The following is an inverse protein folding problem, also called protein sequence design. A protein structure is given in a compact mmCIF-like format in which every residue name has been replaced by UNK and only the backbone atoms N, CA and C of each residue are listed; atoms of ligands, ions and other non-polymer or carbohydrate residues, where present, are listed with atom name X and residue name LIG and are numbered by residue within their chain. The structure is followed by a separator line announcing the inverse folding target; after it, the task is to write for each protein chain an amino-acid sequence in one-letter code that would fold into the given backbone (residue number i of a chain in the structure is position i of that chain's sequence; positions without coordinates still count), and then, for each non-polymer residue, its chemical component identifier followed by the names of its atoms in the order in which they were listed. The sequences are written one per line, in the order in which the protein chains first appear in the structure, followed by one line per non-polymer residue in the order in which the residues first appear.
data_IF_282712860334
#
_entry.id   IF_282712860334
#
_cell.length_a   1.000
_cell.length_b   1.000
_cell.length_c   1.000
_cell.angle_alpha   90.00
_cell.angle_beta   90.00
_cell.angle_gamma   90.00
#
_symmetry.space_group_name_H-M   'P 1'
#
loop_
_entity.id
_entity.type
_entity.pdbx_description
1 polymer ?
#
# COMPACT_ATOMS: atom_id res chain seq x y z
N UNK A 1 -17.47 -2.73 -17.77
CA UNK A 1 -16.73 -1.28 -17.98
C UNK A 1 -17.40 0.16 -17.56
N UNK A 2 -19.22 -0.11 -18.53
CA UNK A 2 -19.66 0.86 -18.35
C UNK A 2 -20.58 1.07 -17.32
N UNK A 3 -21.42 0.03 -16.99
CA UNK A 3 -22.03 -0.21 -15.42
C UNK A 3 -21.29 0.18 -14.30
N UNK A 4 -20.04 -0.42 -14.85
CA UNK A 4 -18.85 0.10 -13.21
C UNK A 4 -18.77 1.83 -13.19
N UNK A 5 -18.77 2.00 -14.35
CA UNK A 5 -18.66 3.88 -14.45
C UNK A 5 -19.62 4.58 -14.04
N UNK A 6 -20.71 4.04 -14.20
CA UNK A 6 -22.23 4.57 -13.90
C UNK A 6 -22.29 4.33 -12.85
N UNK A 7 -22.55 3.69 -11.91
CA UNK A 7 -22.60 2.92 -10.55
C UNK A 7 -21.75 4.07 -9.61
N UNK A 8 -20.36 3.96 -9.86
CA UNK A 8 -19.35 4.73 -9.04
C UNK A 8 -19.22 5.87 -9.12
N UNK A 9 -19.32 6.64 -10.78
CA UNK A 9 -19.39 8.02 -10.71
C UNK A 9 -20.78 8.46 -9.73
N UNK A 10 -21.70 8.11 -9.84
CA UNK A 10 -23.34 8.27 -8.98
C UNK A 10 -22.48 8.45 -7.05
N UNK A 11 -21.44 7.97 -6.52
CA UNK A 11 -20.93 7.67 -5.77
C UNK A 11 -19.84 9.24 -5.52
N UNK A 12 -19.59 9.79 -6.73
CA UNK A 12 -18.51 10.97 -6.54
C UNK A 12 -17.26 10.72 -6.68
N UNK A 13 -16.85 8.77 -7.61
CA UNK A 13 -15.80 8.85 -8.10
C UNK A 13 -15.52 9.30 -9.45
N UNK A 14 -14.09 9.47 -9.93
CA UNK A 14 -13.92 10.01 -11.20
C UNK A 14 -13.78 8.84 -12.32
N UNK A 15 -14.36 9.04 -13.46
CA UNK A 15 -14.36 7.86 -14.46
C UNK A 15 -12.64 7.21 -14.71
N UNK A 16 -11.78 8.01 -14.24
CA UNK A 16 -10.54 7.68 -14.40
C UNK A 16 -9.75 6.67 -13.59
N UNK A 17 -10.02 6.84 -12.33
CA UNK A 17 -9.55 6.38 -11.46
C UNK A 17 -10.46 5.10 -10.77
N UNK A 18 -11.70 4.83 -11.50
CA UNK A 18 -12.68 4.12 -11.48
C UNK A 18 -12.30 2.77 -12.55
N UNK A 19 -11.33 3.51 -14.05
CA UNK A 19 -10.97 2.85 -14.61
C UNK A 19 -9.51 2.00 -14.45
N UNK A 20 -8.80 2.69 -13.78
CA UNK A 20 -7.62 2.32 -13.16
C UNK A 20 -7.55 1.70 -12.11
N UNK A 21 -8.89 1.64 -11.41
CA UNK A 21 -8.37 0.69 -10.61
C UNK A 21 -8.95 -1.04 -10.60
N UNK A 22 -10.37 -0.75 -12.02
CA UNK A 22 -10.65 -2.00 -12.14
C UNK A 22 -9.79 -2.78 -13.11
N UNK A 23 -9.02 -1.56 -13.88
CA UNK A 23 -7.15 -2.30 -14.15
C UNK A 23 -6.27 -3.25 -13.31
N UNK A 24 -6.58 -2.09 -11.48
CA UNK A 24 -5.46 -3.00 -11.71
C UNK A 24 -5.86 -4.53 -10.39
N UNK A 25 -7.24 -4.51 -10.30
CA UNK A 25 -8.40 -5.42 -10.15
C UNK A 25 -7.91 -6.63 -11.34
N UNK A 26 -8.38 -6.53 -12.61
CA UNK A 26 -7.76 -7.50 -13.40
C UNK A 26 -6.83 -7.79 -13.25
N UNK A 27 -5.47 -7.10 -13.16
CA UNK A 27 -4.09 -7.65 -13.54
C UNK A 27 -3.68 -8.39 -12.11
N UNK A 28 -5.30 -8.15 -11.07
CA UNK A 28 -4.49 -9.66 -9.85
C UNK A 28 -4.86 -10.61 -10.01
N UNK A 29 -6.11 -11.03 -11.03
CA UNK A 29 -6.54 -11.81 -10.75
C UNK A 29 -5.72 -12.69 -12.42
N UNK A 30 -4.42 -12.41 -12.98
CA UNK A 30 -3.48 -13.24 -14.19
C UNK A 30 -3.99 -12.75 -15.40
N UNK A 31 -5.26 -11.46 -15.17
CA UNK A 31 -5.43 -10.67 -16.71
C UNK A 31 -6.61 -11.52 -16.74
N UNK A 32 -7.27 -12.65 -16.06
CA UNK A 32 -8.26 -13.31 -16.11
C UNK A 32 -9.58 -12.72 -16.21
N UNK A 33 -10.32 -11.79 -17.06
CA UNK A 33 -11.23 -10.68 -17.17
C UNK A 33 -12.43 -11.26 -17.15
N UNK A 34 -12.74 -12.51 -17.38
CA UNK A 34 -13.92 -13.05 -16.84
C UNK A 34 -13.93 -13.49 -15.33
N UNK A 35 -12.96 -14.03 -14.59
CA UNK A 35 -13.28 -14.33 -13.27
C UNK A 35 -13.25 -13.16 -12.43
N UNK A 36 -13.06 -11.92 -12.59
CA UNK A 36 -12.56 -10.62 -12.07
C UNK A 36 -13.39 -10.29 -12.39
N UNK A 37 -14.30 -10.05 -13.73
CA UNK A 37 -15.54 -9.17 -13.74
C UNK A 37 -16.80 -10.12 -12.61
N UNK A 38 -16.86 -11.16 -12.68
CA UNK A 38 -17.84 -12.13 -11.99
C UNK A 38 -17.51 -11.49 -10.94
N UNK A 39 -16.61 -11.77 -9.97
CA UNK A 39 -16.24 -11.20 -8.84
C UNK A 39 -16.68 -9.47 -8.67
N UNK A 40 -16.75 -8.93 -9.26
CA UNK A 40 -16.88 -7.41 -9.29
C UNK A 40 -17.79 -7.37 -9.10
N UNK A 41 -18.62 -7.90 -10.02
CA UNK A 41 -19.88 -8.17 -10.13
C UNK A 41 -21.06 -8.51 -8.87
N UNK A 42 -20.69 -9.80 -8.31
CA UNK A 42 -21.22 -10.51 -7.41
C UNK A 42 -20.80 -9.58 -5.41
N UNK A 43 -20.06 -9.03 -6.21
CA UNK A 43 -19.63 -7.91 -4.85
C UNK A 43 -20.31 -6.69 -4.80
N UNK A 44 -20.99 -6.88 -5.69
CA UNK A 44 -21.70 -5.24 -6.28
C UNK A 44 -20.42 -4.07 -6.37
N UNK A 45 -19.90 -4.28 -6.99
CA UNK A 45 -18.57 -3.29 -7.02
C UNK A 45 -18.16 -2.53 -5.43
N UNK A 46 -18.12 -3.63 -4.21
CA UNK A 46 -17.79 -3.10 -3.11
C UNK A 46 -16.13 -3.22 -3.16
N UNK A 47 -15.63 -3.98 -3.91
CA UNK A 47 -13.78 -4.36 -3.91
C UNK A 47 -13.91 -3.37 -4.92
N UNK A 48 -14.20 -2.79 -5.71
CA UNK A 48 -13.61 -1.76 -6.27
C UNK A 48 -13.78 -0.27 -5.66
N UNK A 49 -15.00 0.03 -4.85
CA UNK A 49 -15.23 0.99 -3.34
C UNK A 49 -13.91 1.17 -2.49
N UNK A 50 -13.70 -0.14 -2.37
CA UNK A 50 -12.82 -0.74 -0.99
C UNK A 50 -11.75 0.37 -1.41
N UNK A 51 -11.29 -0.27 -2.47
CA UNK A 51 -9.77 0.06 -3.53
C UNK A 51 -9.23 1.78 -3.60
N UNK A 52 -10.44 2.39 -4.10
CA UNK A 52 -10.79 3.83 -4.33
C UNK A 52 -10.46 4.33 -2.93
N UNK A 53 -11.29 3.73 -2.39
CA UNK A 53 -11.06 4.75 -0.79
C UNK A 53 -9.87 4.48 -0.15
N UNK A 54 -9.39 3.13 -0.25
CA UNK A 54 -8.06 2.78 0.11
C UNK A 54 -7.09 3.96 -0.86
N UNK A 55 -6.66 3.74 -1.87
CA UNK A 55 -5.98 5.12 -2.94
C UNK A 55 -6.13 6.56 -2.03
N UNK A 56 -7.35 7.28 -1.78
CA UNK A 56 -7.94 8.39 -1.44
C UNK A 56 -7.01 8.37 0.20
N UNK A 57 -7.18 7.60 1.09
CA UNK A 57 -6.61 7.69 2.47
C UNK A 57 -5.19 7.53 2.01
N UNK A 58 -4.39 6.91 0.80
CA UNK A 58 -2.96 7.12 0.67
C UNK A 58 -2.53 8.50 0.23
N UNK A 59 -3.18 8.60 -0.81
CA UNK A 59 -3.06 9.96 -1.27
C UNK A 59 -2.83 11.03 0.03
N UNK A 60 -3.74 11.02 0.45
CA UNK A 60 -3.97 11.85 2.09
C UNK A 60 -2.59 12.19 3.17
N UNK A 61 -2.45 10.74 3.35
CA UNK A 61 -1.13 10.17 4.19
C UNK A 61 0.11 10.88 3.25
N UNK A 62 0.37 10.52 2.08
CA UNK A 62 1.43 11.34 1.17
C UNK A 62 1.49 12.62 1.17
N UNK A 63 0.30 13.48 1.33
CA UNK A 63 0.42 14.88 0.91
C UNK A 63 1.09 15.78 2.72
N UNK A 64 0.31 14.79 3.49
CA UNK A 64 0.46 14.91 5.24
C UNK A 64 2.34 14.93 5.45
N UNK A 65 2.83 13.95 4.61
CA UNK A 65 4.07 14.06 4.43
C UNK A 65 5.04 14.70 3.82
N UNK A 66 4.62 15.46 3.17
CA UNK A 66 5.06 16.98 2.15
C UNK A 66 5.60 17.93 2.61
N UNK A 67 4.74 18.15 3.81
CA UNK A 67 4.60 19.25 4.27
C UNK A 67 6.31 19.82 5.40
N UNK A 68 6.83 18.59 4.72
CA UNK A 68 8.33 18.13 6.10
C UNK A 68 8.86 18.23 4.60
N UNK A 69 9.39 19.35 3.36
CA UNK A 69 10.09 19.11 2.19
C UNK A 69 11.10 19.58 2.89
N UNK A 70 12.74 19.20 2.48
CA UNK A 70 14.26 20.35 2.59
C UNK A 70 13.99 20.73 4.19
N UNK A 71 15.21 20.10 5.16
CA UNK A 71 16.30 20.84 5.25
C UNK A 71 16.96 20.18 4.68
N UNK A 72 18.18 20.95 3.83
CA UNK A 72 19.09 20.33 3.06
C UNK A 72 20.21 19.67 3.95
N UNK A 73 20.66 18.09 3.91
CA UNK A 73 21.88 17.94 4.52
C UNK A 73 22.54 18.23 3.99
N UNK A 74 23.54 19.12 5.21
CA UNK A 74 24.79 19.79 5.10
C UNK A 74 25.75 18.34 5.06
N UNK A 75 26.49 18.16 4.64
CA UNK A 75 27.45 16.55 4.50
C UNK A 75 28.55 16.81 5.66
N UNK A 76 28.31 17.93 6.60
CA UNK A 76 29.84 17.94 7.57
C UNK A 76 29.33 17.35 9.17
N UNK A 77 30.32 17.04 9.54
CA UNK A 77 29.53 16.14 11.27
C UNK A 77 29.07 15.31 11.32
N UNK A 78 29.69 14.02 11.10
CA UNK A 78 29.35 12.69 11.87
C UNK A 78 30.94 12.19 12.30
N UNK A 79 31.37 12.89 13.90
CA UNK A 79 32.05 12.67 14.48
C UNK A 79 31.39 11.56 15.47
N UNK A 80 30.51 10.26 15.12
CA UNK A 80 30.25 9.69 16.18
C UNK A 80 30.99 8.16 16.32
N UNK A 81 31.91 7.89 17.47
CA UNK A 81 32.89 6.86 17.41
C UNK A 81 31.59 5.55 18.08
N UNK A 82 31.72 4.03 17.30
CA UNK A 82 31.37 3.10 17.87
C UNK A 82 31.34 2.89 19.33
N UNK A 83 30.14 3.00 20.24
CA UNK A 83 30.30 2.73 21.61
C UNK A 83 30.33 1.28 21.74
N UNK A 84 31.13 0.50 22.35
CA UNK A 84 31.29 -0.83 22.36
C UNK A 84 30.12 -1.63 23.00
N UNK A 85 29.36 -2.28 23.17
CA UNK A 85 28.49 -3.07 23.29
C UNK A 85 29.40 -4.26 24.09
N UNK A 86 29.40 -4.36 25.46
CA UNK A 86 30.06 -5.56 26.06
C UNK A 86 28.65 -5.97 27.01
N UNK A 87 28.65 -7.86 26.50
CA UNK A 87 29.17 -8.72 26.48
C UNK A 87 28.41 -9.45 27.99
N UNK A 88 28.21 -10.84 27.44
CA UNK A 88 27.94 -11.62 28.54
C UNK A 88 27.15 -12.89 27.51
N UNK A 89 28.50 -13.92 27.82
CA UNK A 89 28.53 -15.39 27.55
C UNK A 89 27.78 -15.66 28.91
N UNK A 90 26.97 -16.84 27.94
CA UNK A 90 26.81 -18.31 29.19
C UNK A 90 26.08 -18.91 28.00
N UNK A 91 26.83 -20.20 27.41
CA UNK A 91 27.50 -21.22 28.20
C UNK A 91 26.24 -22.36 29.04
N UNK A 92 26.02 -23.34 27.45
CA UNK A 92 25.72 -24.98 27.69
C UNK A 92 24.64 -25.49 28.78
N UNK A 93 23.82 -26.21 28.34
CA UNK A 93 22.67 -27.07 29.01
C UNK A 93 22.95 -28.26 28.33
N UNK A 94 23.13 -29.34 28.73
CA UNK A 94 22.61 -30.80 28.40
C UNK A 94 24.04 -31.72 28.24
N UNK A 95 24.13 -32.00 29.24
CA UNK A 95 23.70 -33.96 30.44
C UNK A 95 24.59 -35.22 29.71
N UNK A 96 24.44 -35.84 30.56
CA UNK A 96 24.69 -37.32 30.84
C UNK A 96 25.02 -38.33 29.19
N UNK A 97 26.04 -39.23 29.65
CA UNK A 97 26.34 -40.36 29.94
C UNK A 97 28.03 -40.92 30.00
#
# INVERSE_FOLDING_TARGET
MDAAIAALTSLGFSEDDIRDTIYEILQAYDNDAVIAWRFIREYNYKMVVNMLEYKRMKQNQAKSKHDKKYAPYNAEEFNYTPTKCYGMNSDEEDDED
#
